data_IF_127709793630
#
_entry.id   IF_127709793630
#
_cell.length_a   1.000
_cell.length_b   1.000
_cell.length_c   1.000
_cell.angle_alpha   90.00
_cell.angle_beta   90.00
_cell.angle_gamma   90.00
#
_symmetry.space_group_name_H-M   'P 1'
#
loop_
_entity.id
_entity.type
_entity.pdbx_description
1 polymer ?
#
# COMPACT_ATOMS: atom_id res chain seq x y z
N UNK A 1 -99.24 25.09 33.25
CA UNK A 1 -97.76 24.92 33.36
C UNK A 1 -97.14 24.66 32.44
N UNK A 2 -96.05 25.20 31.59
CA UNK A 2 -95.18 24.68 30.81
C UNK A 2 -94.36 23.69 30.94
N UNK A 3 -93.72 22.56 31.14
CA UNK A 3 -93.11 21.96 32.02
C UNK A 3 -91.81 21.70 30.82
N UNK A 4 -90.76 22.62 30.92
CA UNK A 4 -89.88 22.49 30.11
C UNK A 4 -89.03 21.26 30.54
N UNK A 5 -88.90 20.34 29.04
CA UNK A 5 -88.19 18.98 29.43
C UNK A 5 -86.55 20.03 29.11
N UNK A 6 -85.63 19.48 29.92
CA UNK A 6 -83.90 20.04 29.88
C UNK A 6 -83.48 18.52 28.65
N UNK A 7 -82.82 18.70 28.09
CA UNK A 7 -82.31 17.64 27.41
C UNK A 7 -80.48 17.86 27.51
N UNK A 8 -80.07 16.76 28.23
CA UNK A 8 -78.54 16.78 29.05
C UNK A 8 -78.28 15.68 27.90
N UNK A 9 -78.56 15.03 26.73
CA UNK A 9 -77.65 13.75 26.45
C UNK A 9 -76.90 13.93 25.60
N UNK A 10 -76.93 15.85 24.59
CA UNK A 10 -75.46 16.29 24.21
C UNK A 10 -74.53 16.14 25.27
N UNK A 11 -74.78 17.36 26.09
CA UNK A 11 -73.71 17.69 26.88
C UNK A 11 -72.92 16.40 27.79
N UNK A 12 -73.72 14.80 28.13
CA UNK A 12 -73.51 13.68 28.80
C UNK A 12 -72.37 13.04 27.99
N UNK A 13 -72.47 13.46 26.02
CA UNK A 13 -72.13 12.90 25.02
C UNK A 13 -70.57 13.58 25.72
N UNK A 14 -70.62 14.78 25.41
CA UNK A 14 -69.12 15.60 25.40
C UNK A 14 -68.31 15.21 26.12
N UNK A 15 -69.15 15.40 28.00
CA UNK A 15 -68.42 14.98 28.85
C UNK A 15 -67.48 13.27 28.71
N UNK A 16 -67.99 12.63 28.00
CA UNK A 16 -67.91 11.40 27.85
C UNK A 16 -66.79 11.33 27.09
N UNK A 17 -66.80 12.24 25.89
CA UNK A 17 -65.40 12.66 25.08
C UNK A 17 -64.36 13.18 25.27
N UNK A 18 -65.17 13.77 26.00
CA UNK A 18 -63.50 14.72 27.32
C UNK A 18 -63.02 13.85 28.20
N UNK A 19 -64.04 12.60 29.03
CA UNK A 19 -63.32 11.74 29.67
C UNK A 19 -62.02 10.99 28.76
N UNK A 20 -63.03 10.55 27.67
CA UNK A 20 -62.32 9.53 27.04
C UNK A 20 -60.65 9.72 26.03
N UNK A 21 -60.77 11.46 26.00
CA UNK A 21 -59.38 12.42 25.52
C UNK A 21 -58.61 12.24 26.58
N UNK A 22 -58.62 12.00 28.07
CA UNK A 22 -57.89 11.82 29.14
C UNK A 22 -57.48 10.72 29.39
N UNK A 23 -57.25 9.67 28.97
CA UNK A 23 -56.68 8.11 28.40
C UNK A 23 -55.69 9.03 27.67
N UNK A 24 -55.19 10.24 27.01
CA UNK A 24 -54.06 10.32 25.87
C UNK A 24 -53.72 11.83 26.66
N UNK A 25 -53.90 12.25 28.17
CA UNK A 25 -54.07 13.32 28.27
C UNK A 25 -52.38 14.06 28.21
N UNK A 26 -51.74 12.84 28.96
CA UNK A 26 -50.08 12.81 28.79
C UNK A 26 -49.58 13.16 26.99
N UNK A 27 -50.37 13.27 26.35
CA UNK A 27 -49.79 13.56 24.88
C UNK A 27 -50.18 15.00 24.17
N UNK A 28 -51.70 15.58 24.96
CA UNK A 28 -51.55 16.87 24.23
C UNK A 28 -50.60 17.85 24.84
N UNK A 29 -50.63 19.12 24.48
CA UNK A 29 -50.15 20.28 24.83
C UNK A 29 -50.89 20.69 25.84
N UNK A 30 -50.27 21.31 27.10
CA UNK A 30 -50.38 21.69 28.25
C UNK A 30 -51.46 22.85 28.23
N UNK A 31 -51.53 23.57 27.19
CA UNK A 31 -52.67 24.57 26.39
C UNK A 31 -54.15 23.90 26.21
N UNK A 32 -53.96 23.29 25.47
CA UNK A 32 -54.94 22.59 24.72
C UNK A 32 -55.99 21.65 25.63
N UNK A 33 -55.14 20.81 26.65
CA UNK A 33 -55.58 20.07 27.98
C UNK A 33 -56.34 21.07 28.97
N UNK A 34 -55.55 21.88 28.92
CA UNK A 34 -56.41 23.00 29.96
C UNK A 34 -57.60 23.52 29.93
N UNK A 35 -57.86 23.62 28.93
CA UNK A 35 -59.18 24.38 28.04
C UNK A 35 -60.04 23.17 28.23
N UNK A 36 -59.72 21.87 27.75
CA UNK A 36 -60.49 20.67 28.04
C UNK A 36 -60.67 20.48 29.48
N UNK A 37 -60.17 20.45 30.35
CA UNK A 37 -60.02 20.06 31.74
C UNK A 37 -60.91 21.52 32.68
N UNK A 38 -60.86 22.38 32.26
CA UNK A 38 -61.57 23.57 32.48
C UNK A 38 -62.66 23.77 31.87
N UNK A 39 -63.22 23.72 30.58
CA UNK A 39 -64.57 23.00 30.06
C UNK A 39 -65.27 22.17 30.77
N UNK A 40 -64.64 20.65 30.82
CA UNK A 40 -64.83 19.61 31.57
C UNK A 40 -65.80 19.73 32.81
N UNK A 41 -64.93 20.74 33.83
CA UNK A 41 -64.90 21.13 35.50
C UNK A 41 -66.72 21.56 35.13
N UNK A 42 -66.58 22.96 34.31
CA UNK A 42 -67.68 23.62 33.77
C UNK A 42 -68.87 22.80 33.16
N UNK A 43 -68.63 21.84 32.39
CA UNK A 43 -70.00 20.90 31.86
C UNK A 43 -70.41 20.20 33.27
N UNK A 44 -69.67 19.21 33.99
CA UNK A 44 -69.79 18.63 34.46
C UNK A 44 -71.01 19.31 36.04
N UNK A 45 -70.36 20.68 36.58
CA UNK A 45 -71.12 21.29 36.98
C UNK A 45 -72.36 21.08 37.04
N UNK A 46 -72.66 22.23 35.36
CA UNK A 46 -73.82 22.29 34.77
C UNK A 46 -74.83 21.20 34.72
N UNK A 47 -74.25 19.98 34.32
CA UNK A 47 -74.75 18.36 34.43
C UNK A 47 -75.37 18.18 35.29
N UNK A 48 -74.69 18.16 36.44
CA UNK A 48 -75.23 17.96 37.71
C UNK A 48 -76.31 19.04 38.92
N UNK A 49 -76.33 20.25 38.30
CA UNK A 49 -77.58 21.13 38.72
C UNK A 49 -79.10 20.87 37.44
N UNK A 50 -80.00 21.12 38.47
CA UNK A 50 -81.15 20.89 38.25
C UNK A 50 -82.19 21.77 37.66
N UNK A 51 -81.62 23.03 37.82
CA UNK A 51 -82.35 24.22 37.65
C UNK A 51 -81.60 25.38 35.80
N UNK A 52 -81.03 24.53 36.16
CA UNK A 52 -80.48 24.72 34.28
C UNK A 52 -81.21 25.27 33.52
N UNK A 53 -80.82 26.20 32.60
CA UNK A 53 -81.38 26.80 31.42
C UNK A 53 -80.96 25.69 29.77
N UNK A 54 -82.13 24.98 29.08
CA UNK A 54 -81.73 24.76 27.88
C UNK A 54 -80.33 24.80 26.96
N UNK A 55 -80.29 26.66 27.17
CA UNK A 55 -79.36 27.85 26.76
C UNK A 55 -77.98 27.29 27.64
N UNK A 56 -78.06 27.49 28.77
CA UNK A 56 -77.02 26.94 29.41
C UNK A 56 -75.98 25.57 29.14
N UNK A 57 -76.91 25.05 29.13
CA UNK A 57 -76.63 23.54 29.08
C UNK A 57 -75.88 23.43 27.75
N UNK A 58 -76.68 23.85 26.38
CA UNK A 58 -76.14 24.11 24.97
C UNK A 58 -74.76 25.06 24.81
N UNK A 59 -74.75 25.89 25.52
CA UNK A 59 -73.70 26.82 25.48
C UNK A 59 -72.23 25.65 26.33
N UNK A 60 -72.91 25.34 27.39
CA UNK A 60 -71.45 24.38 28.08
C UNK A 60 -71.20 23.20 27.15
N UNK A 61 -72.16 22.29 26.28
CA UNK A 61 -71.75 21.64 25.32
C UNK A 61 -70.81 21.96 24.18
N UNK A 62 -71.23 23.40 23.91
CA UNK A 62 -70.15 23.51 22.88
C UNK A 62 -69.50 24.10 23.14
N UNK A 63 -68.91 24.67 24.34
CA UNK A 63 -67.98 25.18 24.43
C UNK A 63 -66.67 23.87 25.06
N UNK A 64 -67.49 22.30 25.45
CA UNK A 64 -66.39 21.37 25.78
C UNK A 64 -66.07 20.85 24.67
N UNK A 65 -67.25 20.96 23.56
CA UNK A 65 -66.80 19.64 22.53
C UNK A 65 -66.01 21.06 21.70
N UNK A 66 -65.70 22.04 21.48
CA UNK A 66 -65.02 22.87 21.07
C UNK A 66 -63.42 22.35 21.80
N UNK A 67 -63.52 22.83 23.04
CA UNK A 67 -62.18 22.25 23.47
C UNK A 67 -61.36 21.27 23.44
N UNK A 68 -62.68 19.73 23.04
CA UNK A 68 -62.24 18.28 22.84
C UNK A 68 -61.36 18.60 21.09
N UNK A 69 -62.26 19.35 20.17
CA UNK A 69 -61.93 19.09 19.17
C UNK A 69 -60.50 20.18 18.83
N UNK A 70 -60.56 20.92 19.59
CA UNK A 70 -59.20 21.54 19.48
C UNK A 70 -58.05 21.31 20.26
N UNK A 71 -57.61 19.80 20.67
CA UNK A 71 -57.11 19.55 21.35
C UNK A 71 -55.92 19.09 20.15
N UNK A 72 -54.47 19.43 20.13
CA UNK A 72 -53.31 19.12 19.83
C UNK A 72 -52.83 18.32 20.54
N UNK A 73 -51.84 17.82 19.94
CA UNK A 73 -50.64 16.92 20.26
C UNK A 73 -49.20 17.95 20.30
N UNK A 74 -48.82 17.35 21.17
CA UNK A 74 -47.27 17.87 21.61
C UNK A 74 -46.51 17.65 20.08
N UNK A 75 -45.58 18.30 19.96
CA UNK A 75 -44.53 17.85 18.61
C UNK A 75 -43.57 17.03 19.34
N UNK A 76 -43.28 16.50 18.58
CA UNK A 76 -42.13 15.20 18.83
C UNK A 76 -41.00 16.15 18.87
N UNK A 77 -40.24 15.39 19.80
CA UNK A 77 -38.64 15.97 20.29
C UNK A 77 -37.91 14.82 19.32
N UNK A 78 -37.12 15.98 18.57
CA UNK A 78 -36.02 15.08 17.36
C UNK A 78 -34.35 15.25 17.69
N UNK A 79 -34.11 16.28 18.48
CA UNK A 79 -33.17 16.17 19.21
C UNK A 79 -32.02 15.34 19.36
N UNK A 80 -32.35 14.18 20.01
CA UNK A 80 -31.24 13.02 20.08
C UNK A 80 -31.38 12.24 18.79
N UNK A 81 -32.18 12.49 17.77
CA UNK A 81 -31.71 12.17 16.22
C UNK A 81 -31.29 13.04 15.69
N UNK A 82 -31.02 13.93 15.76
CA UNK A 82 -30.42 15.31 14.83
C UNK A 82 -28.99 15.07 15.38
N UNK A 83 -29.01 15.17 17.13
CA UNK A 83 -27.63 14.44 17.11
C UNK A 83 -27.01 13.41 16.61
N UNK A 84 -27.53 12.07 16.53
CA UNK A 84 -27.01 10.87 16.32
C UNK A 84 -26.81 11.24 14.49
N UNK A 85 -27.36 11.88 13.84
CA UNK A 85 -27.42 11.66 12.43
C UNK A 85 -25.99 12.71 12.43
N UNK A 86 -25.92 14.03 13.01
CA UNK A 86 -24.79 15.03 12.87
C UNK A 86 -23.66 14.18 13.68
N UNK A 87 -23.60 13.20 14.09
CA UNK A 87 -22.64 12.24 14.42
C UNK A 87 -22.31 11.26 13.87
N UNK A 88 -23.12 10.65 12.93
CA UNK A 88 -22.88 9.80 11.99
C UNK A 88 -22.28 10.18 10.45
N UNK A 89 -22.86 11.46 10.57
CA UNK A 89 -22.55 12.57 8.90
C UNK A 89 -20.83 12.98 9.08
N UNK A 90 -20.89 12.92 10.26
CA UNK A 90 -19.10 13.65 10.75
C UNK A 90 -18.40 12.23 10.15
N UNK A 91 -18.48 11.31 10.50
CA UNK A 91 -17.66 10.06 10.54
C UNK A 91 -18.06 9.72 8.91
N UNK A 92 -19.35 9.41 8.16
CA UNK A 92 -18.99 9.32 7.01
C UNK A 92 -19.15 9.72 5.69
N UNK A 93 -18.51 11.52 6.03
CA UNK A 93 -18.31 12.08 5.18
C UNK A 93 -16.54 12.48 5.21
N UNK A 94 -16.15 11.69 6.19
CA UNK A 94 -14.61 11.22 6.53
C UNK A 94 -13.92 10.56 5.47
N UNK A 95 -12.98 10.73 4.47
CA UNK A 95 -13.00 10.11 3.76
C UNK A 95 -11.74 8.67 3.88
N UNK A 96 -11.37 9.20 5.21
CA UNK A 96 -10.72 7.91 5.44
C UNK A 96 -11.12 6.86 6.35
N UNK A 97 -12.63 6.96 6.77
CA UNK A 97 -13.81 6.43 7.78
C UNK A 97 -13.40 4.47 6.99
N UNK A 98 -13.77 3.97 5.76
CA UNK A 98 -13.71 3.36 4.94
C UNK A 98 -12.66 2.46 5.36
N UNK A 99 -11.53 3.23 5.61
CA UNK A 99 -10.04 2.71 5.87
C UNK A 99 -9.55 2.50 7.40
N UNK A 100 -10.55 2.88 7.85
CA UNK A 100 -10.50 3.27 9.32
C UNK A 100 -11.23 1.94 10.62
N UNK A 101 -12.69 1.96 9.82
CA UNK A 101 -12.91 1.27 10.30
C UNK A 101 -13.16 -0.14 9.50
N UNK A 102 -14.05 -1.43 10.50
CA UNK A 102 -14.47 -2.79 9.44
C UNK A 102 -15.14 -2.67 8.82
N UNK A 103 -15.27 -3.05 7.93
CA UNK A 103 -16.72 -3.01 6.07
C UNK A 103 -17.88 -3.37 7.20
N UNK A 104 -18.15 -4.34 7.79
CA UNK A 104 -19.27 -4.95 8.58
C UNK A 104 -19.80 -3.80 9.12
N UNK A 105 -18.62 -2.75 9.87
CA UNK A 105 -19.91 -1.57 11.02
C UNK A 105 -19.79 -0.59 10.43
N UNK A 106 -19.06 -0.26 9.21
CA UNK A 106 -19.36 1.10 8.48
C UNK A 106 -20.67 0.68 7.81
N UNK A 107 -21.01 -0.54 6.97
CA UNK A 107 -22.40 -0.92 6.21
C UNK A 107 -23.22 -0.79 7.43
N UNK A 108 -23.69 -1.21 8.20
CA UNK A 108 -24.11 -1.24 9.82
C UNK A 108 -24.39 0.35 9.73
N UNK A 109 -23.48 0.90 10.22
CA UNK A 109 -23.41 2.23 10.16
C UNK A 109 -24.45 3.60 8.69
N UNK A 110 -24.14 3.23 7.74
CA UNK A 110 -24.98 3.02 6.58
C UNK A 110 -26.66 3.05 6.88
N UNK A 111 -26.42 1.98 7.02
CA UNK A 111 -27.88 1.30 7.37
C UNK A 111 -28.70 1.88 7.90
N UNK A 112 -28.37 2.46 9.22
CA UNK A 112 -28.86 2.82 10.14
C UNK A 112 -28.86 4.12 10.03
N UNK A 113 -28.29 5.17 9.02
CA UNK A 113 -28.00 6.26 8.83
C UNK A 113 -29.35 6.45 7.83
N UNK A 114 -28.88 5.90 7.39
CA UNK A 114 -30.17 5.99 5.93
C UNK A 114 -31.81 5.68 6.72
N UNK A 115 -32.07 4.71 7.24
CA UNK A 115 -32.94 4.37 8.10
C UNK A 115 -33.10 5.67 8.78
N UNK A 116 -32.53 6.27 9.64
CA UNK A 116 -32.79 7.22 10.48
C UNK A 116 -33.11 8.50 9.41
N UNK A 117 -32.78 8.74 7.97
CA UNK A 117 -33.32 9.93 6.93
C UNK A 117 -34.38 9.56 6.87
N UNK A 118 -35.15 8.50 7.00
CA UNK A 118 -36.62 8.17 6.10
C UNK A 118 -37.46 8.55 7.30
N UNK A 119 -36.82 9.20 8.68
CA UNK A 119 -38.10 9.10 9.13
C UNK A 119 -38.30 10.91 9.23
N UNK A 120 -39.71 11.13 8.95
CA UNK A 120 -40.07 11.97 8.65
C UNK A 120 -40.10 13.44 10.05
N UNK A 121 -39.94 14.58 9.26
CA UNK A 121 -39.26 15.83 10.41
C UNK A 121 -40.50 16.52 10.18
N UNK A 122 -41.36 16.39 9.43
CA UNK A 122 -42.93 17.03 10.11
C UNK A 122 -43.96 16.19 9.60
N UNK A 123 -45.61 16.49 10.18
CA UNK A 123 -46.09 15.52 10.35
C UNK A 123 -46.29 14.27 11.80
N UNK A 124 -45.32 14.52 12.25
CA UNK A 124 -45.49 13.54 13.10
C UNK A 124 -45.33 14.36 14.72
N UNK A 125 -46.23 13.68 15.89
CA UNK A 125 -46.22 13.95 16.99
C UNK A 125 -45.95 13.25 18.33
N UNK A 126 -46.27 13.90 19.30
CA UNK A 126 -45.78 13.13 20.54
C UNK A 126 -45.81 11.40 20.44
N UNK A 127 -46.89 11.09 19.80
CA UNK A 127 -47.13 9.55 19.22
C UNK A 127 -46.43 8.98 18.74
N UNK A 128 -45.52 9.44 18.01
CA UNK A 128 -44.59 9.11 17.24
C UNK A 128 -43.17 8.98 18.24
N UNK A 129 -42.76 9.75 19.38
CA UNK A 129 -41.53 9.62 20.05
C UNK A 129 -40.70 8.34 19.86
N UNK A 130 -42.01 6.67 20.22
CA UNK A 130 -41.08 5.92 19.94
C UNK A 130 -40.39 5.55 19.04
N UNK A 131 -41.08 5.84 17.38
CA UNK A 131 -40.35 5.38 16.13
C UNK A 131 -38.88 6.81 16.21
N UNK A 132 -38.68 7.49 16.82
CA UNK A 132 -38.44 8.87 16.43
C UNK A 132 -36.99 7.97 17.47
N UNK A 133 -36.96 8.04 18.90
CA UNK A 133 -36.07 7.56 19.84
C UNK A 133 -35.43 6.09 19.46
N UNK A 134 -36.48 5.12 18.92
CA UNK A 134 -35.49 4.06 18.68
C UNK A 134 -34.52 4.60 17.32
N UNK A 135 -35.43 4.87 16.32
CA UNK A 135 -33.79 5.45 15.20
C UNK A 135 -33.03 5.99 15.88
N UNK A 136 -32.86 7.27 17.14
CA UNK A 136 -31.57 7.58 17.73
C UNK A 136 -30.89 6.73 18.23
N UNK A 137 -31.21 5.84 19.03
CA UNK A 137 -30.69 4.64 19.95
C UNK A 137 -30.32 3.96 19.07
N UNK A 138 -30.70 3.53 17.72
CA UNK A 138 -30.00 2.60 16.53
C UNK A 138 -28.70 2.97 15.77
N UNK A 139 -29.34 4.08 15.58
CA UNK A 139 -27.96 4.79 14.84
C UNK A 139 -27.15 5.71 15.86
N UNK A 140 -27.35 5.84 16.77
CA UNK A 140 -25.87 6.04 17.55
C UNK A 140 -25.15 4.74 18.65
N UNK A 141 -26.13 3.48 18.68
CA UNK A 141 -25.31 2.54 18.83
C UNK A 141 -24.68 1.75 17.51
N UNK A 142 -24.96 2.46 16.48
CA UNK A 142 -24.14 1.92 15.28
C UNK A 142 -22.88 2.86 15.28
N UNK A 143 -22.92 4.63 15.52
CA UNK A 143 -21.81 5.16 15.84
C UNK A 143 -20.44 4.69 16.65
N UNK A 144 -21.65 4.44 17.87
CA UNK A 144 -20.47 3.96 19.07
C UNK A 144 -19.75 2.67 18.57
N UNK A 145 -20.74 1.53 17.90
CA UNK A 145 -20.73 0.17 17.78
C UNK A 145 -19.26 -0.09 16.38
N UNK A 146 -18.18 1.38 15.85
CA UNK A 146 -17.83 1.02 15.09
C UNK A 146 -16.37 0.73 15.58
N UNK A 147 -16.28 -0.46 14.67
CA UNK A 147 -14.54 -1.45 15.27
C UNK A 147 -13.70 -0.59 14.25
N UNK A 148 -12.72 -0.43 14.46
CA UNK A 148 -11.30 -0.34 14.26
C UNK A 148 -10.74 -1.46 13.45
N UNK A 149 -10.07 -1.34 12.31
CA UNK A 149 -9.25 -2.14 11.92
C UNK A 149 -8.21 -2.63 12.51
N UNK A 150 -7.06 -3.42 12.28
CA UNK A 150 -5.85 -3.62 13.15
C UNK A 150 -4.73 -2.59 12.33
N UNK A 151 -4.03 -2.25 13.25
CA UNK A 151 -2.70 -1.79 12.66
C UNK A 151 -1.70 -2.29 11.85
N UNK A 152 -1.73 -2.17 10.58
CA UNK A 152 -0.78 -2.92 9.79
C UNK A 152 0.60 -2.27 9.28
N UNK A 153 0.78 -0.90 10.14
CA UNK A 153 2.01 -0.52 9.78
C UNK A 153 3.53 -1.28 9.51
N UNK A 154 3.75 -1.92 10.61
CA UNK A 154 4.96 -2.85 10.54
C UNK A 154 4.85 -4.18 9.40
N UNK A 155 3.78 -4.42 9.18
CA UNK A 155 3.46 -5.45 8.27
C UNK A 155 3.93 -4.35 6.57
N UNK A 156 3.48 -3.60 6.58
CA UNK A 156 3.89 -2.56 5.47
C UNK A 156 5.09 -2.53 5.96
N UNK A 157 6.02 -2.21 6.37
CA UNK A 157 7.68 -1.87 6.78
C UNK A 157 8.04 -3.69 6.24
N UNK A 158 7.37 -4.36 6.84
CA UNK A 158 8.15 -5.68 6.46
C UNK A 158 8.17 -5.90 4.85
N UNK A 159 7.12 -5.51 4.42
CA UNK A 159 6.64 -6.04 2.68
C UNK A 159 7.63 -5.22 2.21
N UNK A 160 8.02 -3.54 2.60
CA UNK A 160 8.90 -2.60 1.87
C UNK A 160 10.11 -3.15 2.21
N UNK A 161 10.55 -3.74 3.26
CA UNK A 161 11.90 -3.93 3.49
C UNK A 161 12.16 -5.42 2.70
N UNK A 162 11.30 -6.18 2.26
CA UNK A 162 11.94 -6.83 1.14
C UNK A 162 11.72 -6.70 -0.12
N UNK A 163 11.13 -5.75 -0.61
CA UNK A 163 11.15 -4.86 -1.87
C UNK A 163 12.43 -4.10 -2.27
N UNK A 164 12.81 -4.07 -1.34
CA UNK A 164 13.95 -3.22 -1.26
C UNK A 164 15.77 -3.84 -0.93
N UNK A 165 15.22 -5.57 -0.83
CA UNK A 165 16.26 -6.02 -1.41
C UNK A 165 16.86 -6.62 -2.27
N UNK A 166 18.15 -6.34 -2.58
CA UNK A 166 18.95 -7.04 -3.88
C UNK A 166 19.12 -8.34 -4.03
N UNK A 167 18.38 -9.05 -4.66
CA UNK A 167 17.78 -10.27 -5.09
C UNK A 167 19.21 -11.05 -5.34
N UNK A 168 20.33 -10.16 -5.97
CA UNK A 168 21.48 -10.93 -6.39
C UNK A 168 22.39 -10.95 -5.21
N UNK A 169 22.21 -10.47 -4.26
CA UNK A 169 22.81 -10.90 -2.97
C UNK A 169 22.54 -11.64 -2.28
N UNK A 170 21.41 -12.57 -2.36
CA UNK A 170 20.59 -13.59 -1.41
C UNK A 170 20.21 -15.22 -2.28
N UNK A 171 20.23 -16.02 -1.36
CA UNK A 171 19.74 -16.98 -2.22
C UNK A 171 18.39 -17.16 -2.76
N UNK A 172 18.06 -17.69 -3.98
CA UNK A 172 16.72 -17.56 -4.80
C UNK A 172 15.81 -18.43 -4.23
N UNK A 173 16.07 -20.00 -3.55
CA UNK A 173 15.60 -20.45 -2.53
C UNK A 173 14.96 -19.43 -1.35
N UNK A 174 15.42 -19.03 -0.27
CA UNK A 174 15.39 -18.05 0.72
C UNK A 174 14.02 -16.93 0.11
N UNK A 175 14.71 -16.07 -0.94
CA UNK A 175 14.07 -15.09 -1.43
C UNK A 175 12.71 -15.95 -1.78
N UNK A 176 12.66 -16.84 -2.98
CA UNK A 176 11.45 -17.62 -2.97
C UNK A 176 10.53 -17.95 -2.00
N UNK A 177 11.23 -18.70 -0.66
CA UNK A 177 10.27 -18.85 0.50
C UNK A 177 9.33 -17.58 1.03
N UNK A 178 10.69 -16.12 1.43
CA UNK A 178 10.14 -15.32 1.83
C UNK A 178 8.69 -14.46 1.10
N UNK A 179 9.10 -14.60 -0.51
CA UNK A 179 8.09 -14.16 -1.51
C UNK A 179 6.64 -14.44 -1.14
N UNK A 180 6.40 -15.52 -1.03
CA UNK A 180 5.25 -16.30 -0.58
C UNK A 180 4.63 -16.13 0.68
N UNK A 181 5.38 -15.69 2.00
CA UNK A 181 4.97 -15.33 3.24
C UNK A 181 4.29 -13.15 2.45
N UNK A 182 5.25 -12.71 2.02
CA UNK A 182 5.31 -11.17 1.72
C UNK A 182 4.12 -11.13 1.06
N UNK A 183 3.61 -12.24 -0.53
CA UNK A 183 2.78 -12.30 -0.75
C UNK A 183 1.70 -12.11 -0.13
N UNK A 184 1.35 -13.28 0.94
CA UNK A 184 0.51 -13.86 1.60
C UNK A 184 0.05 -12.01 2.73
N UNK A 185 1.18 -11.62 2.84
CA UNK A 185 0.99 -10.58 4.09
C UNK A 185 -0.16 -8.89 3.18
N UNK A 186 0.91 -8.92 1.76
CA UNK A 186 -0.28 -8.18 1.10
C UNK A 186 -1.30 -8.26 0.68
N UNK A 187 -1.86 -9.93 0.79
CA UNK A 187 -3.20 -10.27 0.74
C UNK A 187 -3.65 -9.97 2.03
N UNK A 188 -3.58 -10.00 3.00
CA UNK A 188 -3.95 -9.71 4.74
C UNK A 188 -4.19 -7.96 4.66
N UNK A 189 -3.26 -7.40 3.80
CA UNK A 189 -3.36 -5.54 4.02
C UNK A 189 -4.59 -5.33 3.01
N UNK A 190 -5.10 -6.07 2.16
CA UNK A 190 -6.30 -5.45 1.53
C UNK A 190 -7.48 -5.43 2.10
N UNK A 191 -8.12 -4.64 2.08
CA UNK A 191 -9.38 -3.64 3.12
C UNK A 191 -10.23 -4.95 2.92
N UNK A 192 -10.60 -5.91 2.18
CA UNK A 192 -11.60 -6.68 2.78
C UNK A 192 -11.14 -8.20 3.82
N UNK A 193 -9.65 -8.02 3.98
CA UNK A 193 -8.90 -9.22 4.78
C UNK A 193 -8.63 -8.58 5.73
N UNK A 194 -8.45 -7.44 6.08
CA UNK A 194 -7.91 -6.59 7.14
C UNK A 194 -8.64 -7.25 8.48
N UNK A 195 -8.15 -7.43 9.65
CA UNK A 195 -8.22 -8.35 10.63
C UNK A 195 -8.75 -7.00 11.70
N UNK A 196 -9.57 -7.04 12.52
CA UNK A 196 -10.22 -6.05 13.43
C UNK A 196 -9.63 -5.65 14.34
N UNK A 197 -9.32 -4.42 15.24
CA UNK A 197 -8.06 -3.95 16.47
C UNK A 197 -8.05 -5.38 17.29
N UNK A 198 -9.38 -5.71 18.24
CA UNK A 198 -9.25 -7.69 18.68
C UNK A 198 -7.78 -7.99 18.27
N UNK A 199 -7.78 -8.66 17.08
CA UNK A 199 -6.61 -9.15 16.46
C UNK A 199 -5.37 -8.05 16.10
N UNK A 200 -5.12 -7.22 16.78
CA UNK A 200 -3.74 -6.41 16.74
C UNK A 200 -2.66 -7.12 17.18
N UNK A 201 -2.70 -7.77 18.14
CA UNK A 201 -1.60 -8.96 18.49
C UNK A 201 -1.20 -9.86 18.07
N UNK A 202 -1.94 -10.58 16.93
CA UNK A 202 -1.95 -11.46 16.06
C UNK A 202 -1.24 -10.77 15.24
N UNK A 203 -1.97 -9.44 14.17
CA UNK A 203 -0.97 -8.55 13.26
C UNK A 203 0.24 -8.65 13.21
N UNK A 204 0.15 -7.82 14.48
CA UNK A 204 1.81 -7.31 15.29
C UNK A 204 2.78 -8.89 15.19
N UNK A 205 2.39 -9.92 15.98
CA UNK A 205 2.95 -10.84 15.89
C UNK A 205 3.54 -11.73 14.64
N UNK A 206 2.87 -11.81 13.35
CA UNK A 206 3.45 -12.07 12.34
C UNK A 206 4.13 -11.19 11.72
N UNK A 207 3.68 -9.71 11.74
CA UNK A 207 4.55 -8.68 11.19
C UNK A 207 6.00 -8.41 11.30
N UNK A 208 6.27 -8.50 13.16
CA UNK A 208 7.12 -8.60 13.05
C UNK A 208 7.93 -10.26 13.16
N UNK A 209 7.63 -10.99 13.22
CA UNK A 209 8.37 -12.18 12.54
C UNK A 209 8.93 -12.36 11.02
N UNK A 210 7.74 -11.71 10.04
CA UNK A 210 7.87 -11.53 8.80
C UNK A 210 9.08 -10.14 8.38
N UNK A 211 9.20 -9.41 9.30
CA UNK A 211 10.72 -8.41 9.00
C UNK A 211 11.89 -8.98 9.98
N UNK A 212 11.48 -9.84 11.30
CA UNK A 212 12.92 -10.64 11.33
C UNK A 212 13.23 -11.81 10.49
N UNK A 213 12.45 -12.09 9.92
CA UNK A 213 13.29 -13.15 8.63
C UNK A 213 13.77 -12.06 7.82
N UNK A 214 13.32 -11.18 7.57
CA UNK A 214 13.43 -10.49 6.22
C UNK A 214 14.79 -9.85 6.30
N UNK A 215 14.88 -9.11 7.58
CA UNK A 215 16.51 -8.48 8.60
C UNK A 215 17.31 -9.61 8.73
N UNK A 216 16.97 -10.67 8.89
CA UNK A 216 18.16 -12.36 9.25
C UNK A 216 18.50 -12.45 8.12
N UNK A 217 17.88 -12.21 6.85
CA UNK A 217 18.39 -13.05 5.73
C UNK A 217 19.89 -12.91 5.59
N UNK A 218 20.30 -14.01 5.11
CA UNK A 218 22.11 -14.16 5.13
C UNK A 218 22.09 -14.08 3.51
N UNK A 219 22.80 -12.62 3.62
CA UNK A 219 23.66 -12.11 2.01
C UNK A 219 24.54 -13.76 2.17
N UNK A 220 24.45 -13.55 0.25
CA UNK A 220 25.67 -15.22 0.00
C UNK A 220 27.25 -14.52 0.22
N UNK A 221 27.98 -15.51 0.22
CA UNK A 221 29.68 -15.02 0.64
C UNK A 221 30.29 -14.91 -0.51
N UNK A 222 30.83 -13.85 -0.62
CA UNK A 222 31.88 -13.59 -1.75
C UNK A 222 32.77 -14.30 -2.39
N UNK A 223 32.84 -14.87 -3.37
CA UNK A 223 33.74 -15.87 -4.12
C UNK A 223 35.01 -15.42 -4.21
N UNK A 224 36.05 -16.25 -3.45
CA UNK A 224 37.26 -15.95 -3.50
C UNK A 224 38.38 -16.60 -4.44
N UNK A 225 37.59 -17.57 -5.51
CA UNK A 225 38.58 -18.33 -6.11
C UNK A 225 39.21 -18.07 -7.17
N UNK A 226 38.52 -16.94 -8.07
CA UNK A 226 39.43 -16.22 -8.99
C UNK A 226 40.38 -15.27 -8.70
N UNK A 227 40.55 -15.29 -6.85
CA UNK A 227 41.41 -14.18 -6.37
C UNK A 227 42.16 -14.99 -6.07
N UNK A 228 42.48 -16.12 -5.24
CA UNK A 228 42.81 -16.77 -4.91
C UNK A 228 43.52 -17.90 -5.90
N UNK A 229 43.23 -18.16 -7.32
CA UNK A 229 43.74 -18.61 -8.60
C UNK A 229 44.81 -17.78 -9.10
N UNK A 230 44.36 -16.20 -9.06
CA UNK A 230 45.08 -15.08 -9.69
C UNK A 230 46.61 -15.09 -8.74
N UNK A 231 46.31 -14.74 -7.10
CA UNK A 231 47.51 -15.10 -6.28
C UNK A 231 48.59 -15.94 -6.52
N UNK A 232 47.74 -17.39 -6.39
CA UNK A 232 48.38 -18.17 -6.72
C UNK A 232 49.28 -18.19 -8.13
N UNK A 233 48.84 -17.72 -9.21
CA UNK A 233 49.61 -17.74 -10.54
C UNK A 233 50.47 -16.83 -10.61
N UNK A 234 50.39 -15.17 -9.80
CA UNK A 234 51.44 -14.32 -9.45
C UNK A 234 52.63 -14.73 -8.67
N UNK A 235 52.04 -15.24 -7.77
CA UNK A 235 53.06 -16.04 -6.71
C UNK A 235 54.26 -16.21 -7.10
N UNK A 236 53.22 -17.82 -8.11
CA UNK A 236 54.08 -18.79 -9.16
C UNK A 236 55.25 -18.32 -10.35
N UNK A 237 54.78 -16.63 -10.45
CA UNK A 237 55.32 -16.34 -11.76
C UNK A 237 56.75 -15.67 -11.09
N UNK A 238 56.12 -14.75 -9.84
CA UNK A 238 57.78 -14.10 -8.99
C UNK A 238 58.85 -15.23 -8.35
N UNK A 239 58.16 -16.40 -8.35
CA UNK A 239 59.16 -16.97 -7.94
C UNK A 239 59.42 -18.07 -9.01
N UNK A 240 59.31 -18.08 -10.40
CA UNK A 240 59.99 -18.55 -11.12
C UNK A 240 61.23 -18.09 -11.31
N UNK A 241 62.07 -18.78 -12.13
CA UNK A 241 63.71 -18.65 -12.13
C UNK A 241 63.55 -17.96 -13.55
N UNK A 242 62.76 -17.70 -14.42
CA UNK A 242 62.74 -16.93 -15.49
C UNK A 242 62.26 -15.51 -15.62
N UNK A 243 61.33 -14.88 -13.85
CA UNK A 243 61.05 -13.64 -13.82
C UNK A 243 62.35 -12.46 -13.60
N UNK A 244 63.29 -12.82 -13.49
CA UNK A 244 64.11 -11.50 -13.70
C UNK A 244 64.62 -11.50 -15.98
N UNK A 245 63.93 -12.12 -16.17
CA UNK A 245 63.79 -11.93 -17.90
C UNK A 245 62.90 -10.48 -18.17
N UNK A 246 62.23 -10.37 -17.37
CA UNK A 246 60.86 -9.16 -17.51
C UNK A 246 61.64 -8.31 -16.70
N UNK A 247 60.81 -6.78 -17.65
CA UNK A 247 61.89 -5.26 -17.48
C UNK A 247 61.31 -5.25 -16.39
N UNK A 248 62.03 -4.48 -15.76
CA UNK A 248 61.72 -4.26 -13.89
C UNK A 248 60.59 -3.36 -13.95
N UNK A 249 59.83 -2.91 -14.44
CA UNK A 249 58.88 -2.00 -14.56
C UNK A 249 57.71 -2.95 -14.76
N UNK A 250 57.15 -3.95 -15.30
CA UNK A 250 56.38 -5.03 -15.25
C UNK A 250 56.82 -6.25 -13.91
N UNK A 251 57.81 -6.53 -14.05
CA UNK A 251 58.03 -7.24 -12.98
C UNK A 251 57.92 -6.40 -10.99
N UNK A 252 58.03 -5.27 -11.11
CA UNK A 252 57.35 -4.71 -10.04
C UNK A 252 56.23 -4.60 -10.17
N UNK A 253 55.08 -3.71 -10.85
CA UNK A 253 53.87 -3.66 -11.00
C UNK A 253 53.44 -5.41 -10.43
N UNK A 254 53.76 -6.44 -10.94
CA UNK A 254 52.91 -7.77 -10.45
C UNK A 254 53.45 -7.75 -9.10
N UNK A 255 54.55 -7.51 -8.63
CA UNK A 255 55.03 -7.39 -6.93
C UNK A 255 54.37 -6.86 -6.22
N UNK A 256 53.87 -5.75 -6.87
CA UNK A 256 53.05 -4.66 -6.39
C UNK A 256 51.38 -4.62 -5.62
N UNK A 257 51.34 -5.68 -7.05
CA UNK A 257 49.67 -6.42 -7.06
C UNK A 257 49.54 -7.22 -5.91
N UNK A 258 50.80 -8.05 -6.32
CA UNK A 258 50.61 -9.55 -5.45
C UNK A 258 50.85 -8.89 -4.03
N UNK A 259 51.57 -7.99 -3.67
CA UNK A 259 51.94 -7.64 -2.33
C UNK A 259 50.35 -6.97 -1.87
N UNK A 260 49.40 -5.82 -2.63
CA UNK A 260 48.40 -5.49 -2.33
C UNK A 260 46.74 -6.41 -1.95
N UNK A 261 47.41 -7.50 -2.82
CA UNK A 261 46.74 -8.72 -2.30
C UNK A 261 46.51 -8.87 -0.81
N UNK A 262 47.44 -8.86 -0.19
CA UNK A 262 47.65 -9.26 1.42
C UNK A 262 46.06 -8.39 1.87
N UNK A 263 45.87 -7.14 1.20
CA UNK A 263 45.07 -6.24 2.07
C UNK A 263 43.50 -6.62 1.72
N UNK A 264 43.24 -8.23 1.41
CA UNK A 264 41.97 -8.55 0.62
C UNK A 264 41.42 -9.07 1.85
N UNK A 265 40.33 -8.73 2.81
CA UNK A 265 39.56 -9.34 3.86
C UNK A 265 38.62 -10.88 3.04
N UNK A 266 39.09 -11.86 3.97
CA UNK A 266 38.29 -12.98 3.88
C UNK A 266 37.35 -12.97 4.59
N UNK A 267 35.84 -13.59 4.28
CA UNK A 267 34.97 -14.30 4.92
C UNK A 267 33.74 -13.24 4.99
N UNK A 268 33.89 -12.30 4.07
CA UNK A 268 32.96 -11.16 3.64
C UNK A 268 31.83 -11.79 2.61
N UNK A 269 30.56 -11.07 2.52
CA UNK A 269 29.72 -11.26 2.00
C UNK A 269 29.62 -10.94 0.30
N UNK A 270 28.92 -10.85 -0.18
CA UNK A 270 28.74 -10.86 -1.56
C UNK A 270 28.80 -8.92 -2.19
N UNK A 271 28.37 -8.38 -1.03
CA UNK A 271 28.52 -7.05 -1.16
C UNK A 271 29.90 -6.59 -1.31
N UNK A 272 31.14 -7.46 -0.86
CA UNK A 272 32.40 -7.23 -1.10
C UNK A 272 33.44 -7.74 -2.71
N UNK A 273 32.30 -8.38 -3.16
CA UNK A 273 32.44 -9.18 -4.31
C UNK A 273 33.23 -7.92 -5.16
N UNK A 274 33.03 -6.87 -5.85
CA UNK A 274 33.31 -5.89 -6.41
C UNK A 274 34.83 -5.62 -5.96
N UNK A 275 35.77 -5.23 -4.65
CA UNK A 275 36.88 -5.11 -3.87
C UNK A 275 37.72 -6.55 -4.91
N UNK A 276 37.19 -7.83 -4.71
CA UNK A 276 37.54 -9.24 -4.66
C UNK A 276 38.11 -9.00 -5.96
N UNK A 277 37.24 -8.65 -7.09
CA UNK A 277 37.43 -8.65 -8.58
C UNK A 277 38.30 -7.91 -8.91
N UNK A 278 38.11 -6.48 -8.63
CA UNK A 278 39.11 -5.47 -8.53
C UNK A 278 40.10 -5.59 -8.37
N UNK A 279 40.77 -6.90 -7.19
CA UNK A 279 42.23 -7.06 -7.01
C UNK A 279 42.67 -8.14 -7.86
N UNK A 280 41.73 -8.88 -8.13
CA UNK A 280 41.56 -10.41 -8.92
C UNK A 280 42.49 -10.17 -10.44
N UNK A 281 41.62 -8.47 -10.82
CA UNK A 281 41.75 -7.74 -11.96
C UNK A 281 43.11 -7.14 -11.99
N UNK A 282 43.38 -6.42 -10.88
CA UNK A 282 44.74 -5.82 -10.89
C UNK A 282 45.72 -6.77 -10.92
N UNK A 283 45.89 -8.00 -10.80
CA UNK A 283 46.50 -9.16 -10.50
C UNK A 283 46.86 -9.52 -11.68
N UNK A 284 45.79 -10.02 -12.66
CA UNK A 284 45.81 -10.48 -13.79
C UNK A 284 46.05 -9.36 -15.06
N UNK A 285 45.55 -8.32 -15.13
CA UNK A 285 45.87 -7.46 -15.37
C UNK A 285 48.05 -7.41 -15.59
N UNK A 286 47.87 -7.06 -14.29
CA UNK A 286 49.90 -7.26 -13.88
C UNK A 286 50.18 -8.38 -14.62
N UNK A 287 49.76 -9.61 -14.74
CA UNK A 287 50.38 -10.87 -14.83
C UNK A 287 50.47 -10.83 -17.05
N UNK A 288 49.42 -10.11 -17.08
CA UNK A 288 49.47 -9.85 -18.70
C UNK A 288 50.33 -8.95 -19.43
N UNK A 289 50.52 -7.92 -18.51
CA UNK A 289 51.52 -7.18 -18.36
C UNK A 289 52.46 -7.35 -18.59
N UNK A 290 53.22 -8.34 -17.79
CA UNK A 290 54.91 -8.67 -17.99
C UNK A 290 55.11 -9.25 -19.80
N UNK A 291 56.29 -7.99 -19.37
CA UNK A 291 57.33 -8.11 -20.87
C UNK A 291 58.11 -8.14 -20.74
N UNK A 292 59.01 -9.39 -21.47
CA UNK A 292 60.07 -9.79 -21.72
C UNK A 292 60.98 -8.27 -22.32
N UNK A 293 62.61 -8.97 -21.52
CA UNK A 293 63.18 -7.91 -22.18
C UNK A 293 63.89 -8.52 -23.76
N UNK A 294 63.44 -9.29 -24.28
CA UNK A 294 63.17 -9.91 -25.46
C UNK A 294 61.78 -9.42 -25.82
N UNK A 295 61.37 -9.12 -27.26
CA UNK A 295 60.66 -9.13 -27.43
C UNK A 295 59.18 -9.84 -26.95
N UNK A 296 58.66 -9.58 -25.94
CA UNK A 296 57.44 -10.76 -25.54
C UNK A 296 56.52 -10.74 -25.81
N UNK A 297 55.36 -11.62 -26.06
CA UNK A 297 54.43 -12.03 -27.08
C UNK A 297 53.27 -12.37 -26.14
N UNK A 298 53.90 -12.74 -24.75
CA UNK A 298 52.88 -13.57 -23.96
C UNK A 298 51.65 -12.72 -23.94
N UNK A 299 51.62 -11.29 -24.09
CA UNK A 299 50.41 -10.71 -23.31
C UNK A 299 49.77 -10.46 -24.51
N UNK A 300 50.20 -10.42 -25.67
CA UNK A 300 49.32 -9.83 -27.08
C UNK A 300 48.65 -11.24 -27.45
N UNK A 301 49.02 -12.62 -27.22
CA UNK A 301 48.77 -13.83 -27.53
C UNK A 301 47.84 -14.50 -26.34
N UNK A 302 47.60 -14.25 -25.22
CA UNK A 302 46.85 -14.00 -23.91
C UNK A 302 45.25 -12.90 -24.60
N UNK A 303 45.67 -11.84 -24.95
CA UNK A 303 44.61 -10.79 -25.78
C UNK A 303 44.07 -11.14 -26.71
N UNK A 304 44.82 -12.21 -27.79
CA UNK A 304 44.39 -12.45 -28.74
C UNK A 304 43.66 -13.76 -28.30
N UNK A 305 43.50 -14.36 -27.56
CA UNK A 305 42.42 -15.79 -27.01
C UNK A 305 41.44 -15.02 -25.88
N UNK A 306 41.88 -14.04 -25.28
CA UNK A 306 40.72 -13.05 -24.85
C UNK A 306 39.50 -13.12 -26.13
N UNK A 307 40.08 -12.08 -26.89
CA UNK A 307 39.27 -11.58 -27.93
C UNK A 307 38.48 -12.35 -28.56
N UNK A 308 39.38 -13.48 -28.80
CA UNK A 308 38.62 -14.70 -29.79
C UNK A 308 37.44 -15.50 -29.16
N UNK A 309 37.91 -15.62 -27.83
CA UNK A 309 36.73 -16.35 -26.77
C UNK A 309 35.33 -15.57 -26.47
N UNK A 310 35.92 -14.23 -26.75
CA UNK A 310 34.50 -12.98 -26.86
C UNK A 310 33.49 -13.39 -27.52
N UNK A 311 34.00 -13.21 -28.82
CA UNK A 311 33.65 -13.18 -30.01
C UNK A 311 32.96 -15.02 -29.96
N UNK A 312 33.43 -15.58 -29.35
CA UNK A 312 32.68 -17.24 -29.77
C UNK A 312 31.93 -17.72 -28.60
N UNK A 313 31.38 -16.39 -27.88
CA UNK A 313 30.50 -16.59 -26.82
C UNK A 313 29.26 -17.16 -27.25
N UNK A 314 28.25 -17.30 -26.64
CA UNK A 314 26.79 -17.72 -26.81
C UNK A 314 26.03 -16.17 -26.79
N UNK A 315 26.32 -15.12 -25.98
CA UNK A 315 25.83 -14.10 -25.56
C UNK A 315 26.52 -13.02 -26.03
N UNK A 316 27.35 -13.26 -27.21
CA UNK A 316 28.12 -12.13 -27.68
C UNK A 316 27.04 -11.47 -28.51
N UNK A 317 25.71 -11.94 -29.13
CA UNK A 317 24.49 -11.54 -29.65
C UNK A 317 24.27 -10.05 -28.89
N UNK A 318 24.33 -10.32 -27.29
CA UNK A 318 23.76 -9.01 -26.76
C UNK A 318 24.54 -8.01 -26.20
N UNK A 319 25.60 -8.16 -27.25
CA UNK A 319 26.56 -7.02 -26.83
C UNK A 319 26.39 -5.75 -28.32
N UNK A 320 26.32 -4.59 -28.68
CA UNK A 320 26.32 -3.44 -29.61
C UNK A 320 27.00 -4.15 -31.09
N UNK A 321 26.79 -3.99 -32.00
CA UNK A 321 27.11 -4.37 -33.26
C UNK A 321 28.48 -3.71 -33.51
N UNK A 322 28.51 -2.39 -32.72
CA UNK A 322 29.68 -1.42 -33.08
C UNK A 322 30.80 -1.92 -32.00
N UNK A 323 30.45 -2.26 -30.83
CA UNK A 323 31.78 -2.30 -29.98
C UNK A 323 32.36 -4.10 -30.52
N UNK A 324 30.96 -5.01 -30.83
CA UNK A 324 31.19 -6.70 -31.64
C UNK A 324 32.18 -6.16 -32.69
N UNK A 325 32.09 -5.13 -33.53
CA UNK A 325 33.17 -4.87 -34.85
C UNK A 325 34.38 -4.43 -34.16
N UNK A 326 33.85 -3.15 -33.60
CA UNK A 326 35.45 -2.98 -33.36
C UNK A 326 36.43 -4.01 -32.56
N UNK A 327 35.93 -4.72 -32.19
CA UNK A 327 36.60 -6.27 -31.21
C UNK A 327 37.35 -7.12 -32.52
N UNK A 328 36.57 -7.21 -33.20
CA UNK A 328 36.91 -7.92 -34.51
C UNK A 328 38.35 -7.23 -35.29
N UNK A 329 38.09 -5.78 -35.61
CA UNK A 329 39.38 -5.18 -35.95
C UNK A 329 40.39 -5.00 -35.06
N UNK A 330 40.08 -4.93 -33.76
CA UNK A 330 41.42 -4.51 -32.83
C UNK A 330 42.15 -6.22 -32.75
N UNK A 331 41.46 -7.16 -33.33
CA UNK A 331 42.07 -8.66 -33.19
C UNK A 331 43.00 -8.90 -34.63
N UNK A 332 42.26 -8.61 -35.62
CA UNK A 332 43.13 -8.67 -36.85
C UNK A 332 44.24 -8.05 -36.90
N UNK A 333 43.84 -6.59 -36.32
CA UNK A 333 45.46 -5.76 -36.17
C UNK A 333 46.67 -6.36 -35.40
N UNK A 334 45.96 -7.19 -34.44
CA UNK A 334 47.41 -7.40 -33.05
C UNK A 334 47.62 -8.82 -34.01
N UNK A 335 46.79 -9.73 -34.57
CA UNK A 335 47.32 -10.74 -35.50
C UNK A 335 48.25 -10.61 -36.76
N UNK A 336 48.28 -9.71 -36.94
CA UNK A 336 49.12 -8.88 -38.24
C UNK A 336 50.31 -8.41 -37.31
N UNK A 337 50.45 -8.15 -35.90
CA UNK A 337 51.75 -7.45 -35.41
C UNK A 337 52.54 -8.81 -35.74
N UNK A 338 54.27 -8.37 -36.30
CA UNK A 338 55.47 -8.93 -36.57
C UNK A 338 56.15 -10.04 -35.61
N UNK A 339 56.37 -11.20 -35.22
CA UNK A 339 56.82 -12.14 -34.41
C UNK A 339 58.24 -11.67 -34.38
N UNK A 340 58.73 -10.56 -34.78
CA UNK A 340 60.04 -10.79 -35.30
C UNK A 340 60.80 -9.81 -34.33
N UNK A 341 60.26 -9.04 -33.91
CA UNK A 341 60.28 -7.68 -33.22
C UNK A 341 61.19 -7.67 -31.49
N UNK A 342 62.52 -6.79 -31.77
CA UNK A 342 63.35 -6.85 -30.66
C UNK A 342 62.75 -6.16 -29.46
N UNK A 343 63.53 -5.83 -28.22
CA UNK A 343 63.23 -5.05 -27.24
C UNK A 343 62.62 -3.78 -27.57
N UNK A 344 63.61 -3.32 -28.19
CA UNK A 344 63.68 -1.65 -28.84
C UNK A 344 62.44 -1.59 -29.62
N UNK A 345 61.40 -2.22 -30.20
CA UNK A 345 60.15 -2.51 -30.69
C UNK A 345 58.87 -2.79 -29.45
N UNK A 346 59.07 -3.41 -28.19
CA UNK A 346 58.76 -4.05 -27.65
C UNK A 346 56.93 -2.89 -27.30
N UNK A 347 57.38 -1.55 -27.47
CA UNK A 347 56.03 -0.83 -27.89
C UNK A 347 55.43 -1.05 -28.47
N UNK A 348 55.70 -1.81 -29.83
CA UNK A 348 54.42 -2.15 -30.95
C UNK A 348 53.93 -3.35 -30.34
N UNK A 349 54.51 -3.98 -29.69
CA UNK A 349 53.73 -5.39 -29.52
C UNK A 349 52.46 -5.03 -27.90
N UNK A 350 53.03 -4.03 -27.19
CA UNK A 350 52.45 -3.34 -25.78
C UNK A 350 51.36 -2.69 -26.71
N UNK A 351 51.35 -1.21 -27.76
CA UNK A 351 50.36 -0.89 -28.37
C UNK A 351 49.39 -1.73 -29.24
N UNK A 352 49.75 -2.82 -29.37
CA UNK A 352 48.43 -3.47 -30.12
C UNK A 352 47.83 -4.31 -29.06
N UNK A 353 48.50 -4.58 -28.19
CA UNK A 353 48.04 -5.42 -26.75
C UNK A 353 46.49 -4.45 -25.88
N UNK A 354 47.18 -3.63 -25.82
CA UNK A 354 46.46 -2.16 -25.42
C UNK A 354 45.13 -1.88 -26.21
N UNK A 355 45.69 -1.44 -27.40
CA UNK A 355 44.15 -1.23 -27.94
C UNK A 355 43.28 -2.63 -28.27
N UNK A 356 43.57 -3.67 -28.28
CA UNK A 356 42.69 -4.91 -28.53
C UNK A 356 41.85 -5.38 -26.85
N UNK A 357 42.53 -5.02 -26.31
CA UNK A 357 42.32 -5.10 -24.40
C UNK A 357 41.60 -3.74 -24.80
N UNK A 358 41.29 -2.55 -25.18
CA UNK A 358 40.57 -1.96 -24.66
C UNK A 358 39.38 -1.79 -25.78
N UNK A 359 39.53 -2.54 -26.61
CA UNK A 359 38.36 -3.17 -27.73
C UNK A 359 37.46 -4.02 -27.24
N UNK A 360 37.90 -4.79 -26.25
CA UNK A 360 37.48 -6.32 -25.41
C UNK A 360 36.69 -5.61 -24.13
N UNK A 361 37.31 -4.61 -23.81
CA UNK A 361 36.47 -3.68 -22.52
C UNK A 361 35.53 -2.92 -22.69
N UNK A 362 35.57 -2.47 -23.90
CA UNK A 362 34.55 -1.79 -24.93
C UNK A 362 33.55 -2.23 -25.74
N UNK A 363 33.29 -4.00 -25.11
CA UNK A 363 32.01 -4.60 -25.45
C UNK A 363 30.85 -3.69 -24.45
N UNK A 364 30.01 -3.17 -25.21
CA UNK A 364 28.82 -2.30 -24.73
C UNK A 364 27.72 -3.63 -24.48
N UNK A 365 27.09 -3.62 -23.81
CA UNK A 365 25.77 -4.63 -23.74
C UNK A 365 24.85 -3.34 -24.56
N UNK A 366 23.76 -4.24 -25.59
CA UNK A 366 22.53 -3.68 -25.69
C UNK A 366 22.24 -3.00 -24.50
N UNK A 367 21.76 -1.95 -24.13
CA UNK A 367 20.54 -1.81 -23.49
C UNK A 367 19.70 -2.55 -22.91
N UNK A 368 19.23 -2.87 -21.44
CA UNK A 368 18.51 -3.69 -20.93
C UNK A 368 16.84 -3.50 -21.82
N UNK A 369 16.73 -5.00 -22.48
CA UNK A 369 15.41 -4.51 -22.94
C UNK A 369 13.93 -4.18 -22.11
N UNK A 370 13.67 -3.19 -22.20
CA UNK A 370 12.56 -2.68 -21.41
C UNK A 370 11.43 -2.68 -21.98
N UNK A 371 11.50 -3.54 -23.03
CA UNK A 371 9.93 -3.76 -23.83
C UNK A 371 8.66 -4.59 -23.02
N UNK A 372 9.62 -5.50 -22.39
CA UNK A 372 8.69 -6.36 -21.62
C UNK A 372 7.86 -5.29 -20.45
N UNK A 373 8.59 -4.48 -19.92
CA UNK A 373 8.51 -3.93 -18.71
C UNK A 373 7.45 -3.01 -19.17
N UNK A 374 7.78 -2.25 -20.06
CA UNK A 374 6.74 -0.72 -21.08
C UNK A 374 5.81 -1.79 -21.19
N UNK A 375 5.72 -2.58 -21.85
CA UNK A 375 4.69 -3.47 -22.05
C UNK A 375 3.36 -3.84 -20.68
N UNK A 376 3.96 -3.93 -19.95
CA UNK A 376 3.55 -4.21 -18.64
C UNK A 376 2.83 -2.97 -17.76
N UNK A 377 4.00 -2.11 -18.19
CA UNK A 377 3.26 -0.50 -17.55
C UNK A 377 2.43 -0.10 -18.49
N UNK A 378 1.88 -0.18 -19.67
CA UNK A 378 1.04 0.10 -20.60
C UNK A 378 -0.11 -0.81 -20.46
N UNK A 379 0.20 -2.21 -20.28
CA UNK A 379 -0.83 -2.84 -19.87
C UNK A 379 -1.66 -2.44 -18.91
N UNK A 380 -0.80 -2.03 -17.63
CA UNK A 380 -1.23 -1.96 -16.31
C UNK A 380 -1.86 -0.47 -16.49
N UNK A 381 -1.82 0.21 -16.75
CA UNK A 381 -2.31 1.72 -17.25
C UNK A 381 -3.71 1.74 -17.63
N UNK A 382 -3.82 1.16 -18.80
CA UNK A 382 -5.18 0.75 -19.70
C UNK A 382 -6.35 -0.03 -18.68
N UNK A 383 -5.52 -1.26 -18.08
CA UNK A 383 -6.48 -2.06 -16.54
C UNK A 383 -6.69 -0.83 -15.81
N UNK A 384 -5.66 0.08 -15.05
CA UNK A 384 -6.21 1.01 -14.26
C UNK A 384 -7.22 1.86 -14.76
N UNK A 385 -7.33 2.38 -15.69
CA UNK A 385 -7.87 3.71 -16.59
C UNK A 385 -9.69 2.92 -16.84
N UNK A 386 -9.73 1.43 -17.35
CA UNK A 386 -10.59 0.63 -17.31
C UNK A 386 -11.43 -0.08 -15.92
N UNK A 387 -10.51 0.06 -14.68
CA UNK A 387 -10.84 -0.29 -13.53
C UNK A 387 -11.29 1.00 -13.09
N UNK A 388 -11.05 2.63 -13.27
CA UNK A 388 -11.93 3.41 -12.51
C UNK A 388 -13.26 3.83 -13.07
N UNK A 389 -12.89 3.58 -14.60
CA UNK A 389 -14.74 3.85 -15.41
C UNK A 389 -15.48 2.85 -14.97
N UNK A 390 -14.74 1.49 -14.63
CA UNK A 390 -15.95 0.37 -14.02
C UNK A 390 -16.41 0.64 -12.51
N UNK A 391 -15.76 1.46 -12.11
CA UNK A 391 -16.41 1.68 -10.65
C UNK A 391 -16.50 0.92 -9.62
N UNK A 392 -15.87 -0.49 -9.79
CA UNK A 392 -16.07 -1.74 -9.12
C UNK A 392 -14.73 -2.20 -8.07
N UNK A 393 -13.73 -1.49 -8.44
CA UNK A 393 -12.81 -1.50 -7.77
C UNK A 393 -12.42 -0.03 -6.10
N UNK A 394 -11.49 -0.54 -5.19
CA UNK A 394 -11.68 0.53 -4.55
C UNK A 394 -10.66 1.33 -5.07
N UNK A 395 -10.62 2.83 -4.26
CA UNK A 395 -9.40 3.82 -4.52
C UNK A 395 -8.08 3.07 -4.14
N UNK A 396 -8.54 2.40 -2.95
CA UNK A 396 -7.10 1.70 -2.06
C UNK A 396 -6.36 0.57 -2.84
N UNK A 397 -7.04 -0.02 -3.62
CA UNK A 397 -6.66 -0.68 -4.39
C UNK A 397 -6.07 -0.85 -5.86
N UNK A 398 -6.57 0.57 -6.50
CA UNK A 398 -6.28 1.09 -7.85
C UNK A 398 -4.56 2.17 -7.21
N UNK A 399 -4.81 2.52 -6.57
CA UNK A 399 -4.23 3.38 -5.94
C UNK A 399 -2.69 2.60 -5.75
N UNK A 400 -2.50 0.94 -5.23
CA UNK A 400 -1.77 0.42 -5.19
C UNK A 400 -0.88 -0.13 -6.49
N UNK A 401 -1.97 -0.50 -6.76
CA UNK A 401 -1.16 -0.86 -8.70
C UNK A 401 -0.98 0.33 -9.16
N UNK A 402 -1.63 1.51 -9.32
CA UNK A 402 -0.63 3.01 -9.60
C UNK A 402 1.02 2.93 -8.59
N UNK A 403 1.24 2.70 -7.68
CA UNK A 403 2.03 3.14 -7.47
C UNK A 403 3.08 2.05 -7.56
N UNK A 404 2.71 0.82 -7.69
CA UNK A 404 3.75 -0.03 -8.34
C UNK A 404 4.20 0.27 -10.08
N UNK A 405 3.27 1.14 -10.65
CA UNK A 405 3.64 1.31 -12.15
C UNK A 405 4.17 2.61 -12.10
N UNK A 406 4.20 3.45 -10.92
CA UNK A 406 5.31 4.66 -10.17
C UNK A 406 6.22 3.73 -10.09
N UNK A 407 6.73 2.84 -9.67
CA UNK A 407 7.93 2.50 -8.87
C UNK A 407 8.56 1.49 -10.06
N UNK A 408 7.23 0.94 -10.98
CA UNK A 408 8.33 0.08 -12.32
C UNK A 408 8.81 1.40 -13.17
N UNK A 409 8.20 2.22 -13.87
CA UNK A 409 8.20 3.61 -14.20
C UNK A 409 9.52 4.43 -13.55
N UNK A 410 9.94 4.45 -12.35
CA UNK A 410 11.05 4.71 -11.96
C UNK A 410 12.32 4.12 -12.12
N UNK A 411 12.21 2.58 -12.60
CA UNK A 411 13.46 1.93 -12.68
C UNK A 411 14.31 2.85 -13.53
N UNK A 412 15.81 2.63 -13.31
CA UNK A 412 16.67 3.06 -13.51
C UNK A 412 16.94 2.53 -15.58
N UNK A 413 16.57 3.39 -16.11
CA UNK A 413 16.92 3.07 -17.56
C UNK A 413 17.73 3.64 -18.06
N UNK A 414 18.97 3.63 -17.32
CA UNK A 414 20.72 4.00 -17.89
C UNK A 414 21.60 3.06 -17.61
N UNK A 415 20.98 1.37 -16.89
CA UNK A 415 21.33 0.30 -17.14
C UNK A 415 21.71 -0.41 -17.99
#
# INVERSE_FOLDING_TARGET
LTVTVIDKRALNSAISAANAAAADAEYYTEATWADVTAALANAQKVAGDVIETQSVIDRYTTALQNAVDSLEYQDANYTALDAAKDAAEAILNNEKADDTYTIATMAALREKYEAAQNIPTTGWDIRNQNAIDKAANELSAAVSGLVKFANYATMQAAVTAFEKLNAEYYDPADLAALKVKVDAAKQEMLRENRLDITKQADVTTRATALLKEITSLQKLPASYDAFNAAVAAAKAKIEASDFQNYTSASAKALSDAYLASASIETGKDITYQATIDAATKAINDALAGLTLKGADYSALDAAIANAQAQLDRTDIGDFTDDSVNALRTALDAAKAVSRKLTVDQQQVITDATDALLAATRGLALKGADYTALDKAISDREEEVAAAKEAGIYTDASISRVETAIAAAKAVDRTL
#
